data_IF_379481464916
#
_entry.id   IF_379481464916
#
_cell.length_a   1.000
_cell.length_b   1.000
_cell.length_c   1.000
_cell.angle_alpha   90.00
_cell.angle_beta   90.00
_cell.angle_gamma   90.00
#
_symmetry.space_group_name_H-M   'P 1'
#
loop_
_entity.id
_entity.type
_entity.pdbx_description
1 polymer ?
#
# COMPACT_ATOMS: atom_id res chain seq x y z
N UNK A 1 -16.70 12.94 0.73
CA UNK A 1 -16.24 11.57 0.52
C UNK A 1 -14.64 11.63 1.61
N UNK A 2 -14.65 11.21 2.63
CA UNK A 2 -13.31 11.30 3.48
C UNK A 2 -12.81 10.02 2.71
N UNK A 3 -11.56 9.82 2.50
CA UNK A 3 -10.59 8.75 2.78
C UNK A 3 -10.53 8.61 3.88
N UNK A 4 -10.95 7.28 4.10
CA UNK A 4 -10.55 7.02 5.49
C UNK A 4 -8.89 6.32 5.55
N UNK A 5 -8.53 6.77 6.06
CA UNK A 5 -6.87 6.32 6.31
C UNK A 5 -6.64 4.74 6.46
N UNK A 6 -5.50 4.43 5.71
CA UNK A 6 -5.22 3.06 4.97
C UNK A 6 -5.17 2.23 6.67
N UNK A 7 -6.13 1.70 6.59
CA UNK A 7 -6.19 0.10 6.75
C UNK A 7 -5.63 -0.58 5.50
N UNK A 8 -4.06 -1.03 5.81
CA UNK A 8 -3.62 -1.86 5.07
C UNK A 8 -4.21 -2.30 4.41
N UNK A 9 -4.21 -2.58 2.76
CA UNK A 9 -5.07 -2.65 2.17
C UNK A 9 -5.03 -4.42 2.09
N UNK A 10 -6.09 -5.48 1.91
CA UNK A 10 -5.35 -6.84 1.64
C UNK A 10 -4.43 -7.00 0.60
N UNK A 11 -4.73 -6.12 -0.60
CA UNK A 11 -3.26 -6.20 -1.75
C UNK A 11 -1.70 -6.26 -0.76
N UNK A 12 -1.55 -5.44 0.10
CA UNK A 12 -0.07 -4.97 0.97
C UNK A 12 0.09 -6.24 1.82
N UNK A 13 -0.64 -6.75 2.35
CA UNK A 13 -0.80 -8.12 3.20
C UNK A 13 0.26 -9.04 2.31
N UNK A 14 -0.64 -9.24 1.44
CA UNK A 14 -0.60 -10.33 0.36
C UNK A 14 0.74 -10.68 -0.29
N UNK A 15 1.16 -8.78 -0.78
CA UNK A 15 2.50 -8.42 -1.27
C UNK A 15 3.57 -8.75 -0.21
N UNK A 16 3.51 -8.15 1.00
CA UNK A 16 4.03 -8.47 1.67
C UNK A 16 4.25 -9.86 2.69
N UNK A 17 3.56 -10.70 2.67
CA UNK A 17 3.36 -12.15 3.03
C UNK A 17 4.45 -12.90 1.75
N UNK A 18 4.21 -12.40 0.79
CA UNK A 18 5.01 -13.26 -0.33
C UNK A 18 6.18 -12.80 -0.40
N UNK A 19 6.44 -11.63 -0.62
CA UNK A 19 8.24 -11.25 0.00
C UNK A 19 8.88 -11.90 0.67
N UNK A 20 8.16 -11.83 2.27
CA UNK A 20 8.59 -12.66 3.29
C UNK A 20 9.33 -14.07 2.82
N UNK A 21 7.84 -14.76 2.47
CA UNK A 21 8.35 -16.35 2.25
C UNK A 21 8.90 -16.65 0.80
N UNK A 22 8.89 -15.75 -0.12
CA UNK A 22 9.12 -16.29 -0.92
C UNK A 22 10.04 -15.20 -1.90
N UNK A 23 11.24 -14.67 -1.68
CA UNK A 23 11.34 -13.29 -2.28
C UNK A 23 12.17 -13.37 -3.80
N UNK A 24 12.89 -14.57 -3.89
CA UNK A 24 13.44 -15.02 -5.15
C UNK A 24 12.46 -15.19 -6.10
N UNK A 25 11.38 -16.14 -5.80
CA UNK A 25 10.57 -16.23 -6.77
C UNK A 25 9.49 -14.90 -7.15
N UNK A 26 8.98 -14.45 -6.17
CA UNK A 26 8.77 -12.58 -6.70
C UNK A 26 9.74 -12.22 -7.65
N UNK A 27 11.10 -12.39 -7.10
CA UNK A 27 11.92 -10.44 -7.77
C UNK A 27 11.67 -11.59 -8.96
N UNK A 28 12.34 -13.34 -9.35
CA UNK A 28 12.21 -13.47 -11.21
C UNK A 28 10.60 -13.13 -11.64
N UNK A 29 10.06 -13.33 -11.09
CA UNK A 29 8.42 -13.55 -11.17
C UNK A 29 8.31 -11.82 -12.00
N UNK A 30 8.83 -10.70 -11.24
CA UNK A 30 8.92 -9.13 -11.79
C UNK A 30 9.91 -9.32 -12.65
N UNK A 31 10.99 -10.03 -13.14
CA UNK A 31 12.19 -9.90 -13.90
C UNK A 31 13.34 -8.94 -13.34
N UNK A 32 13.01 -8.63 -11.89
CA UNK A 32 14.24 -7.84 -11.10
C UNK A 32 15.84 -8.73 -11.65
N UNK A 33 17.02 -7.63 -11.79
CA UNK A 33 17.77 -7.93 -12.14
C UNK A 33 18.81 -8.49 -10.90
N UNK A 34 19.84 -9.42 -11.05
CA UNK A 34 20.75 -9.79 -10.26
C UNK A 34 20.18 -11.12 -9.99
N UNK A 35 20.92 -11.65 -8.26
CA UNK A 35 20.57 -12.95 -7.90
C UNK A 35 20.39 -12.47 -6.49
N UNK A 36 19.25 -12.99 -5.87
CA UNK A 36 18.79 -12.64 -4.40
C UNK A 36 19.83 -12.77 -3.34
N UNK A 37 20.30 -11.91 -2.42
CA UNK A 37 21.15 -12.51 -1.34
C UNK A 37 20.47 -12.56 -0.23
N UNK A 38 19.95 -11.45 0.26
CA UNK A 38 19.19 -11.01 1.68
C UNK A 38 17.97 -9.84 1.92
N UNK A 39 17.30 -9.79 3.12
CA UNK A 39 16.55 -9.19 2.50
C UNK A 39 17.26 -7.71 3.93
N UNK A 40 17.05 -7.29 4.23
CA UNK A 40 17.13 -5.98 4.74
C UNK A 40 16.57 -5.25 5.91
N UNK A 41 16.85 -4.19 6.48
CA UNK A 41 15.84 -3.55 7.51
C UNK A 41 14.86 -2.61 7.02
N UNK A 42 13.85 -2.59 6.80
CA UNK A 42 12.62 -1.65 6.38
C UNK A 42 12.82 -0.33 7.00
N UNK A 43 12.57 -0.53 8.41
CA UNK A 43 12.47 0.55 9.07
C UNK A 43 13.93 1.87 8.98
N UNK A 44 13.52 2.72 8.53
CA UNK A 44 15.11 3.78 8.84
C UNK A 44 14.97 5.35 8.92
N UNK A 45 15.75 5.94 9.17
CA UNK A 45 15.39 7.79 9.59
C UNK A 45 15.94 8.43 8.52
N UNK A 46 14.83 8.93 7.70
CA UNK A 46 15.37 10.23 6.82
C UNK A 46 15.59 11.20 7.24
N UNK A 47 16.15 12.30 6.15
CA UNK A 47 16.56 12.96 6.14
C UNK A 47 16.14 14.43 7.43
N UNK A 48 14.94 14.24 7.74
CA UNK A 48 14.02 15.09 8.90
C UNK A 48 14.40 14.76 10.04
N UNK A 49 14.81 13.74 10.42
CA UNK A 49 14.65 12.64 11.28
C UNK A 49 13.42 11.97 11.79
N UNK A 50 12.77 11.91 10.41
CA UNK A 50 11.38 10.95 11.18
C UNK A 50 11.62 9.44 10.55
N UNK A 51 11.20 8.81 11.70
CA UNK A 51 11.29 7.22 11.34
C UNK A 51 10.18 7.20 10.27
N UNK A 52 10.30 6.43 9.21
CA UNK A 52 10.08 5.96 8.18
C UNK A 52 10.47 4.29 7.76
N UNK A 53 9.19 3.44 7.03
CA UNK A 53 9.07 1.87 6.69
C UNK A 53 8.80 2.17 5.57
N UNK A 54 9.94 1.30 4.75
CA UNK A 54 9.91 0.90 3.57
C UNK A 54 8.70 -0.35 3.11
N UNK A 55 8.32 -0.34 2.26
CA UNK A 55 8.00 -1.91 2.08
C UNK A 55 8.63 -3.25 1.61
N UNK A 56 9.35 -2.79 0.72
CA UNK A 56 10.69 -3.57 0.97
C UNK A 56 12.14 -3.31 0.25
N UNK A 57 13.08 -3.76 1.08
CA UNK A 57 14.36 -3.79 0.71
C UNK A 57 15.65 -5.04 0.61
N UNK A 58 15.74 -5.24 -0.36
CA UNK A 58 16.60 -6.34 -1.11
C UNK A 58 17.66 -6.08 -1.52
N UNK A 59 19.03 -6.95 -1.06
CA UNK A 59 20.14 -7.12 -1.51
C UNK A 59 20.39 -7.90 -2.56
N UNK A 60 20.36 -8.19 -3.79
CA UNK A 60 20.90 -8.90 -4.92
C UNK A 60 22.35 -8.38 -5.27
N UNK A 61 23.14 -9.32 -5.76
CA UNK A 61 24.30 -9.75 -6.51
C UNK A 61 23.80 -9.32 -7.91
N UNK A 62 24.25 -8.18 -8.61
CA UNK A 62 23.82 -7.75 -10.00
C UNK A 62 24.85 -9.27 -10.86
N UNK A 63 24.65 -9.36 -12.02
CA UNK A 63 24.97 -10.16 -12.89
C UNK A 63 26.30 -9.67 -13.85
N UNK A 64 26.53 -8.46 -13.25
CA UNK A 64 27.58 -7.36 -13.84
C UNK A 64 28.37 -7.49 -12.54
N UNK A 65 29.46 -8.31 -12.87
CA UNK A 65 30.80 -7.88 -12.34
C UNK A 65 31.29 -6.73 -11.88
N UNK A 66 30.99 -5.51 -12.54
CA UNK A 66 31.72 -3.89 -12.45
C UNK A 66 30.40 -3.44 -11.56
N UNK A 67 29.36 -3.60 -10.90
CA UNK A 67 28.79 -3.24 -10.34
C UNK A 67 28.11 -4.35 -9.23
N UNK A 68 28.96 -5.23 -8.58
CA UNK A 68 29.33 -6.30 -7.56
C UNK A 68 27.69 -6.49 -6.92
N UNK A 69 27.26 -5.75 -5.57
CA UNK A 69 25.98 -5.60 -4.83
C UNK A 69 25.19 -4.70 -5.13
N UNK A 70 24.17 -4.49 -5.27
CA UNK A 70 23.06 -3.47 -5.35
C UNK A 70 21.88 -3.65 -5.00
N UNK A 71 21.21 -2.83 -3.62
CA UNK A 71 19.53 -2.39 -3.39
C UNK A 71 18.64 -2.44 -4.48
N UNK A 72 17.84 -2.77 -3.88
CA UNK A 72 16.22 -3.01 -4.75
C UNK A 72 15.28 -2.69 -3.88
N UNK A 73 14.99 -1.11 -3.21
CA UNK A 73 13.83 -0.99 -3.39
C UNK A 73 12.70 -1.15 -3.48
N UNK A 74 11.67 -1.81 -3.54
CA UNK A 74 10.26 -2.67 -3.65
C UNK A 74 9.23 -1.81 -2.31
N UNK A 75 8.02 -0.94 -3.43
CA UNK A 75 7.45 -0.21 -3.24
C UNK A 75 6.04 -0.62 -3.76
N UNK A 76 5.15 -1.37 -2.57
CA UNK A 76 3.64 -2.10 -3.28
C UNK A 76 2.64 -0.41 -3.01
N UNK A 77 2.26 -0.48 -4.68
CA UNK A 77 1.25 0.55 -4.30
C UNK A 77 -0.23 -0.08 -4.92
N UNK A 78 -1.33 0.05 -4.04
CA UNK A 78 -2.79 -0.24 -4.32
C UNK A 78 -3.70 0.92 -5.28
N UNK A 79 -2.94 1.92 -4.82
CA UNK A 79 -3.34 3.07 -5.67
C UNK A 79 -1.78 4.17 -6.37
N UNK A 80 -2.85 5.12 -7.58
CA UNK A 80 -1.78 5.53 -8.14
C UNK A 80 -0.57 6.14 -7.42
N UNK A 81 0.44 6.43 -7.82
CA UNK A 81 1.56 7.61 -7.21
C UNK A 81 1.49 8.45 -7.39
N UNK A 82 1.64 9.59 -5.99
CA UNK A 82 1.24 11.09 -6.09
C UNK A 82 2.62 11.46 -5.93
N UNK A 83 2.80 13.11 -6.11
CA UNK A 83 3.84 13.71 -6.02
C UNK A 83 4.84 13.11 -4.55
N UNK A 84 3.98 13.36 -3.70
CA UNK A 84 4.74 13.31 -2.17
C UNK A 84 4.97 11.69 -2.07
N UNK A 85 4.80 10.76 -2.69
CA UNK A 85 4.66 9.42 -2.42
C UNK A 85 5.98 9.13 -3.20
N UNK A 86 6.50 9.65 -4.04
CA UNK A 86 7.45 9.40 -5.16
C UNK A 86 8.37 10.09 -4.51
N UNK A 87 8.31 11.34 -4.06
CA UNK A 87 9.69 12.07 -3.22
C UNK A 87 9.65 11.20 -1.96
N UNK A 88 8.55 10.68 -1.21
CA UNK A 88 9.02 9.19 0.26
C UNK A 88 10.27 8.28 -0.29
N UNK A 89 9.51 8.10 -1.57
CA UNK A 89 10.72 6.89 -2.14
C UNK A 89 12.42 7.39 -2.85
N UNK A 90 12.07 8.83 -2.98
CA UNK A 90 13.35 9.28 -3.39
C UNK A 90 14.29 9.20 -1.62
N UNK A 91 14.05 9.42 -0.86
CA UNK A 91 14.47 10.28 0.12
C UNK A 91 14.89 8.68 0.87
N UNK A 92 14.09 7.79 0.56
CA UNK A 92 14.05 5.92 0.86
C UNK A 92 15.68 5.75 -0.17
N UNK A 93 15.61 6.10 -0.99
CA UNK A 93 16.43 5.46 -2.07
C UNK A 93 18.14 6.30 -1.76
N UNK A 94 17.74 7.24 -1.09
CA UNK A 94 18.67 8.22 -0.75
C UNK A 94 19.23 7.66 0.51
N UNK A 95 18.65 7.74 1.47
CA UNK A 95 18.60 6.69 2.71
C UNK A 95 19.56 5.92 2.33
N UNK A 96 19.07 4.73 1.91
CA UNK A 96 19.71 3.31 1.34
C UNK A 96 20.48 3.81 0.67
N UNK A 97 21.50 4.23 -0.55
CA UNK A 97 22.68 4.65 -1.11
C UNK A 97 23.41 5.29 0.33
N UNK A 98 23.30 5.85 0.91
CA UNK A 98 23.97 6.32 2.04
C UNK A 98 24.68 5.74 3.23
N UNK A 99 23.61 5.26 3.46
CA UNK A 99 23.82 4.34 4.91
C UNK A 99 24.54 3.42 4.46
N UNK A 100 23.52 1.86 3.38
CA UNK A 100 24.32 1.49 3.14
C UNK A 100 25.75 0.66 2.44
N UNK A 101 26.00 2.22 1.49
CA UNK A 101 26.82 2.16 0.85
C UNK A 101 27.07 1.51 -0.48
N UNK A 102 25.88 1.16 -1.20
CA UNK A 102 25.21 0.74 -2.74
C UNK A 102 24.31 1.34 -3.53
N UNK A 103 24.20 0.97 -4.90
CA UNK A 103 23.41 1.14 -5.82
C UNK A 103 22.21 0.94 -5.56
N UNK A 104 21.19 1.67 -5.52
CA UNK A 104 19.80 1.57 -5.53
C UNK A 104 19.16 1.34 -6.44
N UNK A 105 18.05 0.49 -6.54
CA UNK A 105 17.12 0.72 -7.73
C UNK A 105 16.27 0.64 -6.95
N UNK A 106 14.87 1.58 -7.37
CA UNK A 106 13.26 1.29 -6.78
C UNK A 106 12.30 1.03 -7.96
N UNK A 107 11.56 0.19 -7.75
CA UNK A 107 10.87 -0.85 -8.34
C UNK A 107 9.39 -0.50 -7.64
N UNK A 108 8.41 0.27 -8.44
CA UNK A 108 6.78 0.17 -7.81
C UNK A 108 5.94 -0.20 -8.26
N UNK A 109 5.43 -1.46 -7.65
CA UNK A 109 4.53 -2.09 -8.08
C UNK A 109 3.11 -1.52 -7.40
N UNK A 110 2.18 -1.17 -9.32
CA UNK A 110 0.93 -0.51 -9.30
C UNK A 110 -0.02 -1.27 -9.70
N UNK A 111 -1.14 -1.69 -8.39
CA UNK A 111 -2.47 -2.45 -9.16
C UNK A 111 -3.09 -1.43 -9.35
N UNK A 112 -3.50 -0.15 -9.13
CA UNK A 112 -4.72 0.46 -9.84
C UNK A 112 -4.18 1.84 -10.45
N UNK A 113 -4.41 3.04 -10.89
CA UNK A 113 -4.18 4.28 -11.44
C UNK A 113 -2.94 4.14 -12.12
N UNK A 114 -2.51 3.31 -12.81
CA UNK A 114 -0.91 3.48 -13.03
C UNK A 114 -0.88 4.73 -13.88
N UNK A 115 -1.34 4.46 -15.05
CA UNK A 115 -1.72 5.72 -16.24
C UNK A 115 -1.66 7.31 -15.31
N UNK A 116 -2.15 7.43 -14.36
CA UNK A 116 -2.11 8.54 -13.47
C UNK A 116 -1.22 8.38 -12.24
N UNK A 117 -0.25 7.68 -12.52
CA UNK A 117 1.04 7.58 -11.23
C UNK A 117 2.30 8.74 -12.05
N UNK A 118 2.34 9.71 -11.25
CA UNK A 118 3.87 10.59 -11.34
C UNK A 118 5.72 9.57 -11.28
N UNK A 119 5.75 9.35 -12.62
CA UNK A 119 6.77 8.38 -13.24
C UNK A 119 8.46 8.89 -12.83
N UNK A 120 8.44 10.17 -12.15
CA UNK A 120 9.70 10.75 -12.38
C UNK A 120 9.63 12.01 -11.14
N UNK A 121 10.92 12.16 -9.95
CA UNK A 121 10.87 12.65 -9.64
C UNK A 121 12.05 13.90 -9.40
N UNK A 122 12.13 14.71 -9.66
CA UNK A 122 13.40 15.39 -9.47
C UNK A 122 13.88 16.68 -8.55
N UNK A 123 14.73 15.87 -7.62
CA UNK A 123 14.73 17.33 -6.22
C UNK A 123 15.72 18.22 -6.88
N UNK A 124 16.84 18.03 -7.83
CA UNK A 124 17.76 19.33 -8.75
C UNK A 124 17.62 18.52 -10.19
N UNK A 125 17.97 19.16 -10.98
CA UNK A 125 18.55 18.87 -12.59
C UNK A 125 19.24 17.98 -12.35
N UNK A 126 19.87 17.13 -11.35
CA UNK A 126 21.18 16.20 -11.59
C UNK A 126 20.91 14.96 -10.49
N UNK A 127 19.50 15.38 -10.02
CA UNK A 127 19.16 14.38 -8.70
C UNK A 127 17.68 14.19 -9.44
N UNK A 128 17.79 12.77 -10.03
CA UNK A 128 16.56 12.49 -10.39
C UNK A 128 16.13 11.10 -10.32
N UNK A 129 15.10 10.42 -9.80
CA UNK A 129 14.26 9.28 -9.31
C UNK A 129 13.41 9.12 -10.59
N UNK A 130 13.91 8.00 -11.03
CA UNK A 130 13.34 7.30 -11.82
C UNK A 130 13.08 5.57 -11.86
N UNK A 131 12.22 5.39 -10.98
CA UNK A 131 11.76 4.13 -10.56
C UNK A 131 10.87 3.25 -12.00
N UNK A 132 11.18 1.73 -11.74
CA UNK A 132 10.88 1.17 -12.67
C UNK A 132 9.29 0.57 -12.35
N UNK A 133 8.25 1.18 -13.32
CA UNK A 133 6.99 0.68 -12.88
C UNK A 133 6.47 -0.88 -13.36
N UNK A 134 6.31 -1.83 -12.31
CA UNK A 134 4.88 -2.81 -12.98
C UNK A 134 3.85 -2.75 -12.59
N UNK A 135 3.23 -3.13 -13.71
CA UNK A 135 1.82 -2.84 -13.70
C UNK A 135 1.51 -4.21 -14.46
N UNK A 136 0.21 -4.51 -14.65
CA UNK A 136 -0.46 -5.73 -15.34
C UNK A 136 -2.21 -5.44 -15.76
N UNK A 137 -2.06 -4.68 -17.17
CA UNK A 137 -3.20 -4.59 -17.42
C UNK A 137 -4.31 -5.68 -17.89
N UNK A 138 -5.56 -5.37 -17.98
CA UNK A 138 -6.16 -6.16 -18.21
C UNK A 138 -6.44 -7.24 -18.73
N UNK A 139 -6.26 -7.04 -20.26
CA UNK A 139 -6.07 -8.09 -21.45
C UNK A 139 -4.90 -8.74 -20.63
N UNK A 140 -4.04 -8.93 -20.16
CA UNK A 140 -2.36 -9.35 -19.78
C UNK A 140 -3.50 -10.58 -19.16
N UNK A 141 -3.87 -9.42 -18.06
CA UNK A 141 -4.60 -10.47 -16.43
C UNK A 141 -5.66 -11.88 -17.29
N UNK A 142 -6.06 -11.17 -17.63
CA UNK A 142 -7.24 -12.41 -18.78
C UNK A 142 -6.51 -12.94 -19.62
N UNK A 143 -5.22 -12.87 -20.67
CA UNK A 143 -4.42 -14.00 -21.22
C UNK A 143 -3.98 -14.49 -20.49
N UNK A 144 -3.23 -14.63 -19.14
CA UNK A 144 -2.71 -15.07 -18.04
C UNK A 144 -3.27 -16.22 -17.37
N UNK A 145 -4.36 -15.86 -17.21
CA UNK A 145 -5.86 -16.86 -16.46
C UNK A 145 -6.10 -17.67 -17.47
N UNK A 146 -6.55 -17.58 -18.63
CA UNK A 146 -6.56 -18.39 -19.87
C UNK A 146 -5.68 -19.39 -20.00
N UNK A 147 -4.54 -18.90 -20.03
CA UNK A 147 -3.52 -19.87 -20.27
C UNK A 147 -3.38 -20.82 -18.40
N UNK A 148 -3.16 -20.39 -18.02
CA UNK A 148 -3.34 -21.07 -16.44
C UNK A 148 -4.74 -22.38 -16.57
N UNK A 149 -6.16 -21.86 -17.28
CA UNK A 149 -7.08 -22.92 -17.14
C UNK A 149 -6.56 -23.87 -18.41
N UNK A 150 -5.95 -23.82 -19.31
CA UNK A 150 -5.47 -24.60 -20.41
C UNK A 150 -4.75 -25.24 -20.04
N UNK A 151 -3.35 -25.24 -19.25
CA UNK A 151 -2.53 -26.13 -18.55
C UNK A 151 -3.14 -26.75 -17.76
N UNK A 152 -3.77 -26.06 -16.50
CA UNK A 152 -4.24 -27.44 -16.06
C UNK A 152 -5.31 -28.06 -15.83
N UNK A 153 -5.87 -27.82 -17.12
CA UNK A 153 -6.88 -28.67 -17.53
C UNK A 153 -6.47 -29.83 -18.45
N UNK A 154 -5.68 -29.76 -19.27
CA UNK A 154 -4.42 -30.53 -19.76
C UNK A 154 -3.68 -31.08 -18.74
N UNK A 155 -3.93 -30.96 -17.27
CA UNK A 155 -2.69 -31.62 -16.54
C UNK A 155 -0.94 -31.42 -16.75
N UNK A 156 -0.63 -30.38 -17.28
CA UNK A 156 0.56 -29.94 -17.34
C UNK A 156 1.43 -28.80 -16.21
N UNK A 157 2.13 -29.23 -16.10
CA UNK A 157 3.17 -28.61 -15.16
C UNK A 157 2.89 -27.06 -15.07
N UNK A 158 2.28 -26.66 -13.97
CA UNK A 158 3.33 -24.94 -13.73
C UNK A 158 4.23 -24.61 -13.69
N UNK A 159 4.67 -23.69 -14.27
CA UNK A 159 6.20 -22.58 -14.02
C UNK A 159 5.80 -22.12 -12.26
N UNK A 160 7.09 -21.67 -12.00
CA UNK A 160 7.26 -20.58 -10.83
C UNK A 160 6.01 -19.68 -10.97
N UNK A 161 6.58 -18.96 -12.17
CA UNK A 161 5.52 -18.00 -12.58
C UNK A 161 4.44 -17.68 -12.82
N UNK A 162 3.74 -19.23 -13.63
CA UNK A 162 2.05 -19.44 -13.24
C UNK A 162 1.77 -20.04 -12.14
N UNK A 163 2.39 -20.41 -11.84
CA UNK A 163 2.06 -20.76 -10.40
C UNK A 163 1.90 -19.55 -8.95
N UNK A 164 2.78 -18.54 -9.65
CA UNK A 164 2.56 -17.25 -8.74
C UNK A 164 1.06 -16.26 -8.84
N UNK A 165 1.15 -16.88 -10.31
CA UNK A 165 0.24 -15.95 -10.97
C UNK A 165 -1.72 -16.14 -10.27
N UNK A 166 -1.71 -17.46 -9.65
CA UNK A 166 -2.39 -17.83 -8.63
C UNK A 166 -3.10 -17.00 -7.83
N UNK A 167 -1.20 -16.36 -7.15
CA UNK A 167 -1.80 -15.12 -6.26
C UNK A 167 -1.86 -14.10 -6.28
N UNK A 168 -1.15 -13.45 -7.37
CA UNK A 168 -0.63 -12.25 -8.08
C UNK A 168 -1.93 -11.59 -8.79
N UNK A 169 -2.59 -12.14 -9.42
CA UNK A 169 -4.06 -12.32 -10.90
C UNK A 169 -4.77 -11.46 -10.11
N UNK A 170 -5.29 -11.86 -9.01
CA UNK A 170 -6.74 -11.26 -8.10
C UNK A 170 -5.92 -10.29 -7.23
N UNK A 171 -4.45 -9.62 -7.22
CA UNK A 171 -4.47 -8.31 -6.78
C UNK A 171 -4.17 -7.38 -7.56
N UNK A 172 -3.95 -7.51 -8.88
CA UNK A 172 -4.06 -6.70 -10.06
C UNK A 172 -5.83 -6.41 -10.93
N UNK A 173 -6.64 -7.62 -10.76
CA UNK A 173 -7.75 -7.34 -11.03
C UNK A 173 -8.16 -6.34 -10.76
N UNK A 174 -8.96 -5.51 -11.83
CA UNK A 174 -9.85 -4.56 -11.61
C UNK A 174 -11.00 -4.77 -10.98
N UNK A 175 -11.49 -3.43 -10.38
CA UNK A 175 -12.70 -3.79 -9.34
C UNK A 175 -13.58 -4.62 -9.60
N UNK A 176 -13.88 -4.09 -11.55
CA UNK A 176 -15.70 -4.97 -11.29
C UNK A 176 -15.09 -6.21 -11.79
N UNK A 177 -13.93 -6.60 -12.24
CA UNK A 177 -13.92 -8.19 -12.28
C UNK A 177 -12.89 -9.11 -10.90
N UNK A 178 -12.73 -8.23 -10.14
CA UNK A 178 -11.34 -8.84 -9.31
C UNK A 178 -12.38 -10.15 -8.38
N UNK A 179 -13.55 -9.84 -8.08
CA UNK A 179 -14.72 -11.49 -7.69
C UNK A 179 -14.09 -12.50 -8.43
N UNK A 180 -14.55 -12.79 -9.69
CA UNK A 180 -15.09 -13.67 -11.58
C UNK A 180 -13.37 -13.76 -11.40
N UNK A 181 -12.54 -13.08 -11.21
CA UNK A 181 -11.37 -13.70 -11.46
C UNK A 181 -10.65 -14.44 -10.11
N UNK A 182 -10.89 -13.88 -8.98
CA UNK A 182 -10.51 -14.53 -7.80
C UNK A 182 -11.52 -16.04 -7.60
N UNK A 183 -12.70 -16.20 -8.15
CA UNK A 183 -13.34 -16.95 -8.08
C UNK A 183 -12.84 -18.08 -9.19
N UNK A 184 -12.38 -17.90 -10.12
CA UNK A 184 -12.13 -18.76 -11.38
C UNK A 184 -10.35 -19.52 -10.89
N UNK A 185 -9.62 -18.78 -10.53
CA UNK A 185 -8.53 -18.84 -9.54
C UNK A 185 -8.31 -19.54 -8.45
N UNK A 186 -9.11 -19.38 -7.96
CA UNK A 186 -9.46 -20.45 -6.45
C UNK A 186 -10.31 -21.81 -6.96
N UNK A 187 -10.62 -22.03 -8.09
CA UNK A 187 -11.38 -22.87 -8.40
C UNK A 187 -10.36 -24.12 -9.23
N UNK A 188 -9.71 -23.04 -9.73
CA UNK A 188 -8.03 -23.60 -10.33
C UNK A 188 -7.24 -24.01 -9.54
N UNK A 189 -7.11 -23.68 -8.73
CA UNK A 189 -5.94 -24.06 -7.25
C UNK A 189 -5.99 -25.28 -7.23
N UNK A 190 -7.78 -25.36 -6.81
CA UNK A 190 -8.36 -26.34 -6.10
C UNK A 190 -8.09 -27.88 -7.00
N UNK A 191 -8.00 -28.13 -7.91
CA UNK A 191 -7.93 -28.77 -8.95
C UNK A 191 -6.47 -29.41 -9.69
N UNK A 192 -5.30 -28.50 -9.32
CA UNK A 192 -4.42 -28.30 -9.63
C UNK A 192 -3.85 -29.42 -8.34
N UNK A 193 -3.01 -30.44 -9.71
CA UNK A 193 -1.95 -31.08 -8.71
C UNK A 193 -0.51 -30.65 -8.57
N UNK A 194 -0.10 -30.00 -9.82
CA UNK A 194 1.07 -30.09 -10.15
C UNK A 194 1.78 -28.71 -8.80
N UNK A 195 1.20 -27.99 -7.79
CA UNK A 195 1.57 -27.25 -6.90
C UNK A 195 1.88 -28.79 -5.69
N UNK A 196 2.70 -28.40 -5.03
CA UNK A 196 2.89 -29.17 -3.83
C UNK A 196 3.97 -28.58 -2.76
N UNK A 197 3.34 -29.08 -1.36
CA UNK A 197 4.80 -28.67 -0.45
C UNK A 197 4.42 -27.45 0.02
N UNK A 198 5.62 -26.63 0.68
CA UNK A 198 5.85 -25.20 1.03
C UNK A 198 5.01 -24.36 0.41
N UNK A 199 5.27 -24.11 -0.99
CA UNK A 199 4.89 -23.24 -2.04
C UNK A 199 3.56 -23.53 -2.36
N UNK A 200 2.78 -24.90 -2.31
CA UNK A 200 1.91 -24.87 -2.76
C UNK A 200 0.68 -24.22 -1.65
N UNK A 201 1.30 -24.01 0.09
CA UNK A 201 1.08 -24.01 1.30
C UNK A 201 0.67 -22.24 0.88
N UNK A 202 1.83 -21.76 0.43
CA UNK A 202 2.03 -20.09 0.57
C UNK A 202 1.26 -19.33 -0.71
N UNK A 203 1.18 -19.82 -1.64
CA UNK A 203 0.17 -19.81 -2.58
C UNK A 203 -1.39 -19.77 -1.87
N UNK A 204 -1.77 -20.82 -1.56
CA UNK A 204 -2.80 -21.04 -0.58
C UNK A 204 -3.23 -20.03 0.20
N UNK A 205 -2.67 -19.69 0.89
CA UNK A 205 -1.98 -18.37 2.16
C UNK A 205 -2.76 -17.17 1.17
N UNK A 206 -1.80 -16.51 0.75
CA UNK A 206 -2.21 -15.50 -0.27
C UNK A 206 -3.58 -15.64 -1.05
N UNK A 207 -4.56 -16.35 -1.57
CA UNK A 207 -5.28 -16.34 -2.18
C UNK A 207 -6.23 -16.39 -1.15
N UNK A 208 -6.21 -16.96 0.00
CA UNK A 208 -7.37 -16.89 1.24
C UNK A 208 -7.25 -15.48 1.51
N UNK A 209 -6.35 -14.44 1.36
CA UNK A 209 -6.65 -13.18 1.70
C UNK A 209 -7.45 -12.59 0.93
N UNK A 210 -6.76 -12.85 -0.14
CA UNK A 210 -7.90 -12.06 -1.40
C UNK A 210 -8.97 -12.83 -1.72
N UNK A 211 -9.13 -13.71 -1.22
CA UNK A 211 -11.19 -14.38 -1.18
C UNK A 211 -11.75 -13.49 -0.10
N UNK A 212 -11.15 -13.55 1.35
CA UNK A 212 -11.88 -12.63 1.87
C UNK A 212 -12.29 -11.10 1.87
N UNK A 213 -10.94 -10.31 1.18
CA UNK A 213 -11.36 -9.17 0.16
C UNK A 213 -12.37 -9.12 -0.32
N UNK A 214 -12.35 -10.19 -1.41
CA UNK A 214 -13.78 -9.69 -2.16
C UNK A 214 -14.74 -10.66 -2.22
N UNK A 215 -14.94 -11.82 -1.34
CA UNK A 215 -15.88 -12.29 -0.73
C UNK A 215 -16.56 -12.38 0.95
N UNK A 216 -15.85 -11.22 1.68
CA UNK A 216 -16.42 -11.00 2.76
C UNK A 216 -17.46 -11.73 3.48
N UNK A 217 -17.22 -12.78 3.98
CA UNK A 217 -18.48 -13.36 4.95
C UNK A 217 -19.90 -13.60 4.14
N UNK A 218 -19.59 -13.98 2.92
CA UNK A 218 -20.56 -14.24 2.28
C UNK A 218 -20.36 -16.01 2.44
N UNK A 219 -21.45 -16.74 1.71
CA UNK A 219 -21.62 -18.05 1.83
C UNK A 219 -20.77 -18.60 0.28
N UNK A 220 -20.46 -17.71 -0.41
CA UNK A 220 -19.80 -18.27 -1.61
C UNK A 220 -18.00 -18.11 -1.16
N UNK A 221 -17.81 -17.04 -0.62
CA UNK A 221 -16.47 -17.02 0.37
C UNK A 221 -15.97 -18.04 1.36
N UNK A 222 -16.88 -18.92 2.09
CA UNK A 222 -17.31 -19.99 2.90
C UNK A 222 -16.51 -21.35 1.83
N UNK A 223 -17.38 -20.94 0.90
CA UNK A 223 -17.09 -21.96 -0.25
C UNK A 223 -16.05 -22.15 -0.60
N UNK A 224 -15.36 -20.98 -1.49
CA UNK A 224 -14.04 -20.99 -1.86
C UNK A 224 -12.87 -21.22 -1.05
N UNK A 225 -12.85 -20.59 0.52
CA UNK A 225 -12.25 -20.54 1.49
C UNK A 225 -11.93 -22.41 1.70
N UNK A 226 -13.18 -23.07 1.32
CA UNK A 226 -13.16 -24.61 2.05
C UNK A 226 -12.13 -25.44 0.95
N UNK A 227 -12.54 -24.60 -0.06
CA UNK A 227 -11.71 -25.51 -1.34
C UNK A 227 -10.22 -25.62 -1.16
N UNK A 228 -9.77 -24.65 -0.60
CA UNK A 228 -7.94 -24.44 -0.26
C UNK A 228 -7.86 -24.70 1.50
N UNK A 229 -8.87 -24.86 1.97
CA UNK A 229 -8.32 -24.88 3.97
C UNK A 229 -7.52 -26.04 3.70
N UNK A 230 -7.57 -27.91 2.81
CA UNK A 230 -6.73 -28.27 3.36
C UNK A 230 -5.17 -28.12 3.21
N UNK A 231 -4.94 -27.01 1.77
CA UNK A 231 -3.21 -27.06 1.70
C UNK A 231 -2.96 -25.51 2.64
N UNK A 232 -3.41 -25.03 3.79
CA UNK A 232 -3.06 -23.78 4.55
C UNK A 232 -2.80 -24.75 5.90
N UNK A 233 -1.32 -24.61 5.98
CA UNK A 233 -0.84 -24.82 7.36
C UNK A 233 -0.88 -24.39 8.59
N UNK A 234 -2.29 -25.08 9.09
CA UNK A 234 -2.66 -24.15 10.53
C UNK A 234 -1.07 -24.37 11.52
N UNK A 235 -0.18 -24.42 11.42
CA UNK A 235 0.58 -24.13 12.28
C UNK A 235 1.57 -22.94 11.92
N UNK A 236 1.08 -22.46 10.62
CA UNK A 236 2.21 -21.27 10.08
C UNK A 236 1.35 -20.44 9.90
N UNK A 237 -0.43 -20.38 10.23
CA UNK A 237 -1.30 -19.84 10.18
C UNK A 237 -1.09 -18.80 11.48
N UNK A 238 -0.33 -18.96 12.84
CA UNK A 238 -0.54 -18.97 13.88
C UNK A 238 0.52 -17.71 13.97
N UNK A 239 1.68 -18.44 13.43
CA UNK A 239 2.90 -16.90 13.44
C UNK A 239 2.23 -16.08 12.19
N UNK A 240 1.39 -16.29 10.99
CA UNK A 240 0.82 -15.28 10.24
C UNK A 240 -0.30 -14.73 10.45
N UNK A 241 -1.49 -15.29 11.41
CA UNK A 241 -2.50 -14.97 12.06
C UNK A 241 -1.63 -13.65 13.00
N UNK A 242 -0.44 -13.94 13.69
CA UNK A 242 0.11 -12.88 14.81
C UNK A 242 0.69 -11.68 14.15
N UNK A 243 1.47 -12.34 13.06
CA UNK A 243 1.92 -11.00 11.98
C UNK A 243 0.43 -10.34 11.69
N UNK A 244 -0.42 -10.76 10.58
CA UNK A 244 -1.69 -10.38 11.30
C UNK A 244 -2.67 -9.29 11.92
N UNK A 245 -2.35 -9.84 12.89
CA UNK A 245 -3.34 -9.09 14.01
C UNK A 245 -1.60 -8.16 14.82
N UNK A 246 -0.86 -8.07 14.83
CA UNK A 246 0.07 -7.53 15.09
C UNK A 246 0.30 -6.37 14.36
N UNK A 247 0.52 -6.66 12.59
CA UNK A 247 0.12 -5.11 11.21
C UNK A 247 -1.10 -4.86 11.89
N UNK A 248 -2.65 -5.50 11.54
CA UNK A 248 -3.72 -5.00 11.96
C UNK A 248 -3.69 -3.90 13.11
N UNK A 249 -3.31 -4.04 14.46
CA UNK A 249 -2.79 -3.34 15.12
C UNK A 249 -2.23 -2.29 15.21
N UNK A 250 -1.09 -2.40 14.30
CA UNK A 250 -0.07 -1.15 14.38
C UNK A 250 -0.83 -0.05 12.96
N UNK A 251 -1.51 -0.64 12.48
CA UNK A 251 -2.09 -0.19 11.13
C UNK A 251 -3.72 0.85 12.12
N UNK A 252 -4.25 0.11 13.01
CA UNK A 252 -5.17 1.11 13.98
C UNK A 252 -4.92 1.85 14.93
N UNK A 253 -3.01 1.77 15.34
CA UNK A 253 -2.12 2.67 16.14
C UNK A 253 -2.51 3.81 15.35
N UNK A 254 -1.63 3.83 14.37
CA UNK A 254 -1.16 5.07 13.43
C UNK A 254 -2.22 6.00 13.02
N UNK A 255 -3.39 5.08 12.48
CA UNK A 255 -4.75 6.05 12.30
C UNK A 255 -4.94 6.51 13.15
N UNK A 256 -5.48 6.09 14.46
CA UNK A 256 -5.45 6.79 15.67
C UNK A 256 -4.74 7.69 16.20
N UNK A 257 -3.36 7.72 15.75
CA UNK A 257 -2.65 8.68 16.23
C UNK A 257 -2.57 10.45 14.98
N UNK A 258 -2.93 9.86 13.87
CA UNK A 258 -3.14 10.85 12.96
C UNK A 258 -4.56 11.35 13.19
N UNK A 259 -5.16 10.86 13.18
CA UNK A 259 -6.83 11.57 14.20
C UNK A 259 -6.48 12.26 14.93
N UNK A 260 -5.92 11.92 16.13
CA UNK A 260 -5.34 12.80 17.52
C UNK A 260 -4.60 13.95 16.93
N UNK A 261 -3.63 13.77 15.98
CA UNK A 261 -3.04 14.98 15.57
C UNK A 261 -3.92 16.17 15.05
N UNK A 262 -5.17 15.61 14.06
CA UNK A 262 -6.29 16.75 13.43
C UNK A 262 -6.82 16.72 14.21
N UNK A 263 -7.24 16.06 15.23
CA UNK A 263 -8.29 16.96 16.27
C UNK A 263 -7.20 18.18 17.30
N UNK A 264 -6.13 17.78 17.23
CA UNK A 264 -5.27 18.79 18.03
C UNK A 264 -5.34 20.38 17.11
N UNK A 265 -5.01 20.05 15.97
CA UNK A 265 -5.14 21.04 14.93
C UNK A 265 -6.30 21.77 14.84
N UNK A 266 -7.42 20.71 14.68
CA UNK A 266 -8.68 21.63 14.76
C UNK A 266 -9.44 22.24 16.09
N UNK A 267 -8.89 21.94 17.20
CA UNK A 267 -8.99 22.41 18.70
C UNK A 267 -8.08 23.89 18.67
N UNK A 268 -6.96 24.01 18.06
CA UNK A 268 -6.18 24.91 17.72
C UNK A 268 -6.65 26.31 17.21
N UNK A 269 -7.42 25.63 15.81
CA UNK A 269 -7.92 26.29 15.37
C UNK A 269 -9.44 27.24 16.01
N UNK A 270 -10.08 26.23 16.90
CA UNK A 270 -11.24 26.58 17.32
C UNK A 270 -11.25 27.45 18.68
N UNK A 271 -10.20 27.44 19.15
CA UNK A 271 -9.87 28.46 20.15
C UNK A 271 -9.01 29.27 19.13
N UNK A 272 -8.36 29.82 18.42
CA UNK A 272 -8.46 31.11 17.66
C UNK A 272 -9.52 31.79 17.57
N UNK A 273 -10.14 30.65 16.65
CA UNK A 273 -12.21 31.37 16.56
C UNK A 273 -12.77 31.87 17.55
N UNK A 274 -12.69 31.24 18.82
CA UNK A 274 -13.23 31.68 20.38
C UNK A 274 -12.75 32.81 20.74
N UNK A 275 -11.37 33.17 20.20
CA UNK A 275 -10.23 34.76 21.01
C UNK A 275 -11.28 35.55 19.94
N UNK A 276 -11.13 35.38 19.03
CA UNK A 276 -11.67 36.39 17.21
C UNK A 276 -12.99 36.68 18.09
N UNK A 277 -14.12 35.80 18.60
CA UNK A 277 -15.47 36.12 18.70
C UNK A 277 -15.52 37.23 20.36
N UNK A 278 -14.77 36.25 21.19
CA UNK A 278 -14.68 37.53 22.39
C UNK A 278 -14.38 38.68 22.21
N UNK A 279 -12.79 39.07 20.87
CA UNK A 279 -12.92 40.22 20.61
C UNK A 279 -14.05 41.31 20.06
N UNK A 280 -14.78 40.31 18.90
CA UNK A 280 -15.84 41.00 18.23
C UNK A 280 -17.00 41.54 19.29
N UNK A 281 -17.34 40.57 20.32
CA UNK A 281 -18.01 41.11 21.35
C UNK A 281 -17.92 42.28 22.06
N UNK A 282 -16.46 42.13 22.61
CA UNK A 282 -16.27 43.61 22.98
C UNK A 282 -15.89 44.70 22.01
N UNK A 283 -16.10 44.87 20.74
CA UNK A 283 -15.95 45.99 19.57
C UNK A 283 -17.43 46.35 19.53
N UNK A 284 -18.44 44.97 19.42
CA UNK A 284 -20.07 45.26 19.39
C UNK A 284 -20.03 46.09 20.23
N UNK A 285 -20.12 45.73 21.67
CA UNK A 285 -20.79 46.53 23.14
C UNK A 285 -20.40 47.60 23.12
N UNK A 286 -18.38 48.32 22.49
CA UNK A 286 -18.23 49.52 22.48
C UNK A 286 -19.31 50.92 21.72
N UNK A 287 -19.37 49.74 20.44
CA UNK A 287 -20.24 50.38 19.03
C UNK A 287 -21.88 50.26 19.50
N UNK A 288 -22.17 49.99 19.72
CA UNK A 288 -23.72 49.62 20.75
C UNK A 288 -23.74 50.94 22.02
N UNK A 289 -22.91 51.31 22.51
CA UNK A 289 -22.71 52.25 23.72
C UNK A 289 -22.42 53.52 22.71
N UNK A 290 -21.41 53.24 21.66
CA UNK A 290 -21.18 54.95 21.19
C UNK A 290 -22.49 55.06 20.44
N UNK A 291 -23.29 54.35 19.92
CA UNK A 291 -24.55 54.38 19.00
C UNK A 291 -25.79 54.84 20.13
N UNK A 292 -25.71 54.29 21.66
CA UNK A 292 -26.49 54.71 22.67
C UNK A 292 -26.58 56.76 22.74
N UNK A 293 -25.07 57.20 22.93
CA UNK A 293 -24.67 58.11 23.30
C UNK A 293 -24.65 58.97 22.04
N UNK A 294 -24.66 58.45 21.06
CA UNK A 294 -25.11 59.79 19.43
C UNK A 294 -26.55 59.73 19.83
N UNK A 295 -27.13 59.03 19.54
CA UNK A 295 -28.93 58.88 20.33
C UNK A 295 -29.74 60.04 21.11
N UNK A 296 -29.07 59.85 22.15
CA UNK A 296 -29.23 60.65 23.00
C UNK A 296 -28.88 62.49 23.09
N UNK A 297 -27.54 62.19 22.41
CA UNK A 297 -27.49 63.63 21.43
C UNK A 297 -28.10 64.65 20.51
N UNK A 298 -28.19 63.52 19.59
CA UNK A 298 -29.86 64.42 18.72
C UNK A 298 -31.26 64.29 19.09
N UNK A 299 -31.45 63.47 20.14
CA UNK A 299 -32.75 64.01 20.75
C UNK A 299 -32.54 65.12 21.66
N UNK A 300 -31.28 65.58 22.32
CA UNK A 300 -31.19 66.68 23.00
C UNK A 300 -30.72 67.74 22.40
N UNK A 301 -30.36 67.86 21.03
CA UNK A 301 -30.20 68.82 19.60
C UNK A 301 -32.06 69.19 19.20
N UNK A 302 -32.83 68.34 19.39
CA UNK A 302 -34.22 68.35 18.55
C UNK A 302 -34.45 67.92 17.05
N UNK A 303 -33.54 66.92 16.93
CA UNK A 303 -33.16 65.88 15.67
C UNK A 303 -34.55 65.04 16.24
N UNK A 304 -35.54 64.25 15.71
CA UNK A 304 -35.87 63.00 15.38
C UNK A 304 -35.57 62.04 14.65
#
# INVERSE_FOLDING_TARGET
MIETGDVHHPNDITFKYLYTVMPEKLKNYFKLPGKFVRNFPTNIIIGDGMEREMDWLILVRSDDDDIGELLINIEFQSSYVTQEKIRTMADYADYSRTYYNRPVITVVVVTDGYEKSVKEYSRTPSDILKPIFIHMEEDEIIERLNNLEKKISNQEQLTDDEALDIALLPMFAPKDNAMSITERITRLFSVDKSLNGAFRNNIAFALSIMIRKYFDCTAKGKELLKLIEPEINKSKLRDVIDFEVDFIRKSYEHELSEKDELIADKDAVIADNEAIIADNKVIIAAKDEEIRVLKAKLAKNGFS
#
